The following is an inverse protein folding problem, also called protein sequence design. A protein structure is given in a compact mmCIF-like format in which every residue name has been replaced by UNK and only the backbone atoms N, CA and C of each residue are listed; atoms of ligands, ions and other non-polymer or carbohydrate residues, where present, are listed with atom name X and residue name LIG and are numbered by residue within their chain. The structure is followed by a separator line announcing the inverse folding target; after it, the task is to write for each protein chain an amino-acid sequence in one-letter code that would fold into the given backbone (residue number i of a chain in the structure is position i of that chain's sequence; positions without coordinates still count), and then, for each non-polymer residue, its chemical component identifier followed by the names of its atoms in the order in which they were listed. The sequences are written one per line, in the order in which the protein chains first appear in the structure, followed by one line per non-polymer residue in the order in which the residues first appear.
data_IF_175641963329
#
_entry.id   IF_175641963329
#
_cell.length_a   1.000
_cell.length_b   1.000
_cell.length_c   1.000
_cell.angle_alpha   90.00
_cell.angle_beta   90.00
_cell.angle_gamma   90.00
#
_symmetry.space_group_name_H-M   'P 1'
#
loop_
_entity.id
_entity.type
_entity.pdbx_description
1 polymer ?
#
# COMPACT_ATOMS: atom_id res chain seq x y z
N UNK A 1 -5.68 -8.21 0.70
CA UNK A 1 -4.19 -8.19 1.44
C UNK A 1 -5.02 -8.59 3.48
N UNK A 2 -3.79 -8.87 4.25
CA UNK A 2 -4.15 -9.46 5.14
C UNK A 2 -3.87 -7.96 6.09
N UNK A 3 -4.90 -7.85 7.37
CA UNK A 3 -4.59 -6.25 8.14
C UNK A 3 -4.53 -7.34 9.75
N UNK A 4 -4.24 -5.80 10.86
CA UNK A 4 -4.87 -6.16 12.07
C UNK A 4 -5.99 -4.88 12.37
N UNK A 5 -6.98 -5.09 12.71
CA UNK A 5 -7.53 -3.93 13.09
C UNK A 5 -8.84 -4.33 14.26
N UNK A 6 -8.46 -3.57 15.30
CA UNK A 6 -9.15 -3.34 16.41
C UNK A 6 -8.56 -5.24 17.22
N UNK A 7 -7.12 -5.10 17.01
CA UNK A 7 -6.53 -6.57 17.36
C UNK A 7 -6.69 -8.01 16.80
N UNK A 8 -7.86 -7.67 15.44
CA UNK A 8 -8.13 -8.69 15.18
C UNK A 8 -7.83 -9.20 13.90
N UNK A 9 -7.41 -9.96 13.13
CA UNK A 9 -6.48 -10.23 12.15
C UNK A 9 -7.74 -10.57 11.22
N UNK A 10 -7.95 -9.92 9.90
CA UNK A 10 -8.71 -10.08 8.82
C UNK A 10 -7.61 -10.20 7.21
N UNK A 11 -8.72 -10.59 6.66
CA UNK A 11 -8.45 -10.45 4.56
C UNK A 11 -9.21 -9.66 4.12
N UNK A 12 -8.64 -8.66 4.03
CA UNK A 12 -9.30 -7.11 3.41
C UNK A 12 -9.26 -7.27 1.63
N UNK A 13 -10.29 -6.60 0.87
CA UNK A 13 -10.00 -6.64 -0.29
C UNK A 13 -10.33 -4.72 0.07
N UNK A 14 -9.65 -4.04 -1.16
CA UNK A 14 -10.04 -2.45 -1.25
C UNK A 14 -11.03 -2.02 -0.96
N UNK A 15 -12.14 -2.68 -1.02
CA UNK A 15 -13.30 -1.56 -0.58
C UNK A 15 -13.75 -1.53 0.62
N UNK A 16 -13.79 -3.07 1.34
CA UNK A 16 -13.09 -3.20 2.82
C UNK A 16 -12.09 -2.11 3.45
N UNK A 17 -11.36 -2.46 3.19
CA UNK A 17 -10.42 -1.30 3.20
C UNK A 17 -10.50 0.21 3.43
N UNK A 18 -10.98 0.57 2.21
CA UNK A 18 -11.46 1.97 2.14
C UNK A 18 -12.71 2.16 3.18
N UNK A 19 -13.33 1.01 3.55
CA UNK A 19 -14.51 1.82 4.34
C UNK A 19 -13.90 1.66 5.76
N UNK A 20 -13.14 0.73 5.76
CA UNK A 20 -12.28 0.87 7.51
C UNK A 20 -11.76 2.41 7.41
N UNK A 21 -10.90 2.72 6.49
CA UNK A 21 -10.45 4.10 6.45
C UNK A 21 -10.88 5.22 6.45
N UNK A 22 -12.42 5.13 5.92
CA UNK A 22 -13.45 6.21 5.80
C UNK A 22 -13.68 6.60 7.31
N UNK A 23 -14.04 5.27 8.38
CA UNK A 23 -14.65 5.52 9.20
C UNK A 23 -13.80 5.63 10.46
N UNK A 24 -12.17 5.76 10.09
CA UNK A 24 -11.34 5.88 10.89
C UNK A 24 -11.76 7.25 11.60
N UNK A 25 -11.57 7.23 12.63
CA UNK A 25 -11.24 8.47 13.97
C UNK A 25 -10.40 9.54 13.36
N UNK A 26 -10.67 10.80 12.79
CA UNK A 26 -9.34 12.07 12.27
C UNK A 26 -8.96 11.15 10.78
N UNK A 27 -9.65 10.91 10.04
CA UNK A 27 -9.17 10.58 8.61
C UNK A 27 -10.89 11.47 8.26
N UNK A 28 -9.74 12.61 7.65
CA UNK A 28 -10.82 13.65 7.15
C UNK A 28 -10.76 13.96 5.46
N UNK A 29 -10.00 12.86 4.60
CA UNK A 29 -9.85 12.49 3.48
C UNK A 29 -8.53 13.29 2.71
N UNK A 30 -7.34 12.73 3.93
CA UNK A 30 -6.07 12.93 3.37
C UNK A 30 -5.80 11.88 2.70
N UNK A 31 -4.76 12.57 1.56
CA UNK A 31 -4.04 10.99 0.92
C UNK A 31 -3.16 9.99 1.37
N UNK A 32 -2.96 8.84 1.04
CA UNK A 32 -2.80 7.74 1.92
C UNK A 32 -1.53 7.26 1.26
N UNK A 33 -0.60 6.48 2.05
CA UNK A 33 0.34 5.80 1.73
C UNK A 33 0.54 4.35 2.33
N UNK A 34 0.56 3.72 1.61
CA UNK A 34 0.68 1.78 2.15
C UNK A 34 2.01 1.60 2.57
N UNK A 35 2.36 1.26 3.49
CA UNK A 35 3.01 0.45 3.93
C UNK A 35 2.92 -0.70 3.86
N UNK A 36 2.92 -1.75 2.70
CA UNK A 36 3.02 -3.03 2.33
C UNK A 36 2.88 -3.46 1.56
N UNK A 37 4.10 -4.58 1.45
CA UNK A 37 4.62 -4.88 -0.20
C UNK A 37 3.74 -5.46 -0.80
N UNK A 38 4.20 -5.30 -2.37
CA UNK A 38 3.40 -5.20 -3.71
C UNK A 38 2.04 -4.37 -3.77
N UNK A 39 1.69 -3.61 -3.16
CA UNK A 39 0.42 -3.09 -2.83
C UNK A 39 0.24 -2.02 -4.23
N UNK A 40 1.35 -1.67 -4.54
CA UNK A 40 1.54 -0.63 -6.19
C UNK A 40 2.37 -1.27 -7.27
N UNK A 41 1.70 -2.75 -6.88
CA UNK A 41 2.69 -3.50 -8.29
C UNK A 41 2.03 -3.70 -9.40
N UNK A 42 0.89 -3.27 -9.13
CA UNK A 42 -0.53 -2.94 -10.86
C UNK A 42 -0.82 -1.74 -10.38
N UNK A 43 -0.73 -1.56 -12.02
CA UNK A 43 -1.49 -0.28 -12.03
C UNK A 43 -3.13 -0.09 -12.13
N UNK A 44 -4.03 -1.17 -11.96
CA UNK A 44 -5.30 -1.00 -11.95
C UNK A 44 -5.31 -2.03 -10.69
N UNK A 45 -4.30 -2.36 -9.63
CA UNK A 45 -4.34 -2.92 -9.04
C UNK A 45 -4.82 -2.38 -7.12
N UNK A 46 -4.60 -3.18 -6.37
CA UNK A 46 -5.12 -2.32 -4.87
C UNK A 46 -4.80 -1.24 -4.72
N UNK A 47 -3.91 -0.58 -4.60
CA UNK A 47 -4.01 1.21 -4.70
C UNK A 47 -4.56 1.48 -5.58
N UNK A 48 -4.50 1.29 -7.12
CA UNK A 48 -5.36 2.08 -7.73
C UNK A 48 -6.99 2.18 -7.49
N UNK A 49 -7.32 0.35 -7.00
CA UNK A 49 -9.32 0.77 -6.74
C UNK A 49 -9.00 1.10 -5.14
N UNK A 50 -8.02 1.14 -4.63
CA UNK A 50 -8.66 2.09 -3.18
C UNK A 50 -8.52 3.58 -3.31
N UNK A 51 -7.44 4.14 -4.35
CA UNK A 51 -7.50 5.77 -5.03
C UNK A 51 -8.89 5.87 -5.38
N UNK A 52 -9.57 5.50 -6.29
CA UNK A 52 -10.64 5.59 -6.53
C UNK A 52 -11.87 5.11 -5.94
N UNK A 53 -12.00 4.15 -4.86
CA UNK A 53 -13.00 4.41 -3.91
C UNK A 53 -13.01 5.69 -2.83
N UNK A 54 -11.87 6.13 -2.64
CA UNK A 54 -11.50 6.93 -1.53
C UNK A 54 -11.54 8.51 -2.26
N UNK A 55 -11.18 8.47 -3.52
CA UNK A 55 -11.12 10.05 -4.27
C UNK A 55 -10.35 10.35 -3.72
N UNK A 56 -9.01 10.02 -3.39
CA UNK A 56 -7.76 10.94 -3.26
C UNK A 56 -6.84 10.45 -3.52
N UNK A 57 -5.68 10.68 -3.60
CA UNK A 57 -4.17 10.16 -3.63
C UNK A 57 -3.46 8.93 -3.02
N UNK A 58 -2.79 7.94 -3.81
CA UNK A 58 -2.47 6.97 -2.61
C UNK A 58 -1.01 6.39 -3.19
N UNK A 59 -0.34 6.76 -2.64
CA UNK A 59 1.30 5.92 -2.48
C UNK A 59 1.24 4.63 -2.18
N UNK A 60 1.84 3.89 -2.98
CA UNK A 60 2.56 2.48 -2.56
C UNK A 60 3.66 1.79 -3.63
N UNK A 61 3.86 1.13 -2.57
CA UNK A 61 5.49 0.23 -2.71
C UNK A 61 5.39 -0.98 -4.32
N UNK A 62 5.53 -0.49 -5.52
CA UNK A 62 6.05 -1.27 -5.95
C UNK A 62 6.07 -2.83 -6.63
N UNK A 63 7.27 -2.96 -5.52
CA UNK A 63 7.78 -4.48 -4.50
C UNK A 63 7.88 -4.98 -3.50
N UNK A 64 8.56 -5.62 -2.74
CA UNK A 64 8.28 -5.46 -1.39
C UNK A 64 8.78 -4.02 -0.57
N UNK A 65 8.04 -4.09 0.50
CA UNK A 65 9.01 -3.21 1.46
C UNK A 65 9.26 -3.39 2.54
N UNK A 66 10.65 -3.08 2.67
CA UNK A 66 11.51 -3.30 3.32
C UNK A 66 11.45 -1.98 4.02
N UNK A 67 11.17 -2.04 6.00
CA UNK A 67 11.67 -1.23 6.50
C UNK A 67 13.02 -1.26 7.25
N UNK A 68 13.59 -0.50 7.91
CA UNK A 68 15.03 -0.71 8.65
C UNK A 68 14.72 -0.23 9.80
N UNK A 69 15.48 -0.53 11.03
CA UNK A 69 15.63 0.04 12.48
C UNK A 69 15.28 1.12 13.01
N UNK A 70 16.27 1.80 12.38
CA UNK A 70 15.56 3.37 12.52
C UNK A 70 14.62 4.27 11.49
N UNK A 71 13.55 3.29 11.07
CA UNK A 71 12.06 3.97 10.94
C UNK A 71 12.26 3.85 9.56
N UNK A 72 13.40 4.11 8.60
CA UNK A 72 13.57 4.38 7.12
C UNK A 72 12.47 3.61 6.79
N UNK A 73 12.43 3.18 5.47
CA UNK A 73 11.79 2.16 4.13
C UNK A 73 12.38 2.42 2.64
N UNK A 74 12.64 1.46 1.96
CA UNK A 74 12.37 1.07 0.78
C UNK A 74 12.15 0.12 0.18
N UNK A 75 12.08 0.30 -0.82
CA UNK A 75 11.38 -0.67 -1.88
C UNK A 75 12.33 -1.50 -2.72
N UNK A 76 12.44 -2.91 -2.48
CA UNK A 76 12.95 -3.29 -3.57
C UNK A 76 12.95 -4.60 -3.61
N UNK A 77 13.20 -5.42 -4.72
CA UNK A 77 13.40 -6.87 -4.70
C UNK A 77 13.57 -8.15 -3.44
N UNK A 78 13.15 -9.53 -3.63
CA UNK A 78 13.60 -10.26 -2.43
C UNK A 78 14.87 -11.35 -2.89
N UNK A 79 16.02 -11.61 -2.49
CA UNK A 79 17.16 -12.78 -3.08
C UNK A 79 16.43 -13.61 -2.29
N UNK A 80 16.80 -15.03 -2.85
CA UNK A 80 16.90 -16.42 -2.06
C UNK A 80 16.86 -16.52 -0.64
N UNK A 81 17.90 -15.51 -0.24
CA UNK A 81 18.01 -15.51 1.30
C UNK A 81 17.16 -14.80 2.21
N UNK A 82 16.25 -14.36 1.52
CA UNK A 82 14.91 -13.74 1.85
C UNK A 82 15.58 -12.49 2.41
N UNK A 83 16.42 -12.19 1.78
CA UNK A 83 16.93 -10.23 2.46
C UNK A 83 16.51 -9.78 0.94
N UNK A 84 16.88 -7.76 0.98
CA UNK A 84 16.47 -7.27 0.28
C UNK A 84 17.57 -7.72 -1.39
N UNK A 85 16.96 -7.36 -2.31
CA UNK A 85 17.84 -7.42 -3.53
C UNK A 85 17.93 -6.17 -3.99
N UNK A 86 19.07 -5.37 -4.09
CA UNK A 86 19.53 -4.43 -3.99
C UNK A 86 19.77 -3.94 -5.56
N UNK A 87 19.75 -4.83 -6.35
CA UNK A 87 19.73 -4.94 -7.99
C UNK A 87 18.47 -5.01 -8.74
N UNK A 88 16.83 -5.33 -7.80
CA UNK A 88 15.88 -5.54 -8.62
C UNK A 88 14.64 -4.20 -7.52
N UNK A 89 15.23 -2.81 -7.82
CA UNK A 89 14.72 -1.68 -6.87
C UNK A 89 13.15 -1.69 -7.34
N UNK A 90 12.47 -1.29 -6.35
CA UNK A 90 10.97 -0.52 -7.08
C UNK A 90 10.94 0.88 -6.18
N UNK A 91 9.67 1.24 -6.84
CA UNK A 91 9.88 2.73 -6.10
C UNK A 91 7.84 2.71 -4.84
N UNK A 92 8.20 3.86 -4.74
CA UNK A 92 6.49 4.23 -3.81
C UNK A 92 5.95 4.80 -5.74
N UNK A 93 5.13 4.45 -5.63
CA UNK A 93 4.05 5.09 -7.27
C UNK A 93 2.83 5.69 -6.63
N UNK A 94 2.65 6.54 -6.69
CA UNK A 94 1.67 7.73 -6.82
C UNK A 94 0.05 7.43 -7.72
N UNK A 95 -0.44 6.96 -7.23
CA UNK A 95 -2.44 6.63 -8.00
C UNK A 95 -2.77 7.69 -7.55
N UNK A 96 -3.92 8.35 -8.57
CA UNK A 96 -4.47 9.17 -8.57
C UNK A 96 -6.06 8.49 -8.79
N UNK A 97 -7.03 9.83 -8.14
CA UNK A 97 -8.13 9.07 -8.53
C UNK A 97 -8.79 9.21 -10.04
N UNK A 98 -9.55 8.12 -10.53
CA UNK A 98 -9.58 8.22 -12.79
C UNK A 98 -8.70 7.48 -13.08
N UNK A 99 -7.44 7.00 -12.38
CA UNK A 99 -6.50 6.30 -12.74
C UNK A 99 -6.31 4.92 -13.67
N UNK A 100 -5.71 4.58 -14.81
CA UNK A 100 -5.83 2.86 -14.91
C UNK A 100 -7.48 2.54 -14.94
N UNK A 101 -8.47 3.24 -15.88
CA UNK A 101 -9.47 2.46 -16.27
C UNK A 101 -9.68 1.80 -17.69
#
# INVERSE_FOLDING_TARGET
IQITHNGQHMIVDHRTAARLIQNADGYNGQGIRLLSCNTGALDDGFAQNLANQLNVEVYAPTNYLWATQDGNYFVAGMTNQKGPNMSELGIFKLFIPGGSQ
#
